data_IF_817247789583
#
_entry.id   IF_817247789583
#
_cell.length_a   1.000
_cell.length_b   1.000
_cell.length_c   1.000
_cell.angle_alpha   90.00
_cell.angle_beta   90.00
_cell.angle_gamma   90.00
#
_symmetry.space_group_name_H-M   'P 1'
#
loop_
_entity.id
_entity.type
_entity.pdbx_description
1 polymer ?
#
# COMPACT_ATOMS: atom_id res chain seq x y z
N UNK A 1 1.03 51.37 -57.36
CA UNK A 1 0.49 51.41 -56.66
C UNK A 1 -0.47 49.85 -56.86
N UNK A 2 0.18 48.80 -55.70
CA UNK A 2 -0.59 47.55 -55.95
C UNK A 2 0.40 46.03 -55.40
N UNK A 3 0.99 46.47 -54.44
CA UNK A 3 1.98 45.17 -53.28
C UNK A 3 0.29 44.21 -53.72
N UNK A 4 0.90 42.94 -53.72
CA UNK A 4 0.04 41.67 -53.31
C UNK A 4 0.08 41.79 -51.39
N UNK A 5 -1.03 41.01 -50.85
CA UNK A 5 -1.09 40.75 -49.34
C UNK A 5 0.06 39.55 -49.30
N UNK A 6 1.23 39.65 -48.82
CA UNK A 6 1.77 39.12 -48.08
C UNK A 6 1.47 37.60 -47.27
N UNK A 7 1.06 36.04 -47.33
CA UNK A 7 0.38 35.47 -46.73
C UNK A 7 1.25 35.48 -45.46
N UNK A 8 0.57 35.52 -44.38
CA UNK A 8 0.96 35.26 -43.37
C UNK A 8 1.67 34.02 -43.19
N UNK A 9 2.96 33.60 -42.44
CA UNK A 9 3.32 32.37 -42.21
C UNK A 9 3.40 31.83 -41.04
N UNK A 10 2.36 30.88 -41.44
CA UNK A 10 1.85 30.40 -39.89
C UNK A 10 2.76 30.24 -38.81
N UNK A 11 2.62 30.65 -37.68
CA UNK A 11 2.92 30.52 -36.92
C UNK A 11 3.66 29.52 -36.07
N UNK A 12 4.67 27.95 -36.39
CA UNK A 12 4.62 26.76 -35.82
C UNK A 12 5.38 27.11 -34.41
N UNK A 13 5.50 28.09 -34.03
CA UNK A 13 6.46 27.70 -32.83
C UNK A 13 5.59 27.37 -31.59
N UNK A 14 4.57 26.83 -31.60
CA UNK A 14 3.84 26.72 -30.29
C UNK A 14 3.20 25.32 -30.22
N UNK A 15 3.27 24.58 -31.09
CA UNK A 15 2.89 22.69 -31.11
C UNK A 15 3.46 22.68 -29.52
N UNK A 16 2.25 21.78 -28.20
CA UNK A 16 2.33 21.52 -27.23
C UNK A 16 3.27 20.26 -27.19
N UNK A 17 4.61 20.27 -26.23
CA UNK A 17 5.41 19.31 -26.47
C UNK A 17 5.11 18.00 -25.18
N UNK A 18 4.80 16.96 -25.96
CA UNK A 18 4.05 15.89 -24.69
C UNK A 18 5.07 15.01 -24.21
N UNK A 19 5.50 14.37 -23.25
CA UNK A 19 6.13 13.36 -22.39
C UNK A 19 4.76 12.26 -21.99
N UNK A 20 5.52 10.95 -22.10
CA UNK A 20 5.00 10.10 -21.10
C UNK A 20 4.75 10.59 -19.68
N UNK A 21 3.72 9.96 -19.24
CA UNK A 21 3.99 10.72 -17.61
C UNK A 21 5.07 10.07 -16.88
N UNK A 22 5.55 10.39 -16.12
CA UNK A 22 6.73 9.40 -15.71
C UNK A 22 6.23 8.88 -14.30
N UNK A 23 5.22 9.01 -14.38
CA UNK A 23 5.06 8.03 -13.09
C UNK A 23 3.79 6.79 -13.58
N UNK A 24 3.72 6.32 -15.15
CA UNK A 24 3.16 5.17 -15.57
C UNK A 24 3.99 3.87 -14.62
N UNK A 25 3.25 3.31 -14.27
CA UNK A 25 3.51 1.21 -14.35
C UNK A 25 3.71 0.56 -15.58
N UNK A 26 4.90 -0.12 -15.46
CA UNK A 26 5.19 -0.43 -16.56
C UNK A 26 5.05 -2.03 -16.29
N UNK A 27 4.45 -3.03 -16.47
CA UNK A 27 4.48 -4.02 -16.83
C UNK A 27 4.86 -5.18 -18.16
N UNK A 28 4.85 -6.61 -18.27
CA UNK A 28 5.19 -6.68 -19.12
C UNK A 28 4.05 -7.12 -20.41
N UNK A 29 2.91 -7.11 -19.56
CA UNK A 29 1.45 -7.20 -20.65
C UNK A 29 0.74 -6.13 -19.98
N UNK A 30 1.15 -4.93 -19.58
CA UNK A 30 -0.13 -3.75 -18.64
C UNK A 30 0.85 -2.33 -18.87
N UNK A 31 0.00 -1.31 -18.74
CA UNK A 31 0.76 -0.19 -18.13
C UNK A 31 -0.91 0.49 -17.62
N UNK A 32 -0.23 1.03 -16.08
CA UNK A 32 -0.80 1.49 -15.31
C UNK A 32 -0.35 2.90 -15.16
N UNK A 33 -1.65 3.64 -15.13
CA UNK A 33 -1.38 5.15 -14.50
C UNK A 33 -2.02 5.19 -12.88
N UNK A 34 -1.45 5.11 -11.87
CA UNK A 34 -1.81 5.33 -10.78
C UNK A 34 -2.67 6.59 -10.31
N UNK A 35 -2.32 7.84 -10.93
CA UNK A 35 -2.65 8.90 -10.60
C UNK A 35 -4.68 9.15 -10.95
N UNK A 36 -4.65 7.97 -12.04
CA UNK A 36 -6.07 8.32 -12.56
C UNK A 36 -6.78 6.63 -12.38
N UNK A 37 -5.78 5.79 -11.70
CA UNK A 37 -6.50 4.41 -11.44
C UNK A 37 -6.65 3.72 -12.87
N UNK A 38 -6.29 4.11 -13.90
CA UNK A 38 -6.43 3.45 -15.23
C UNK A 38 -5.51 2.18 -15.74
N UNK A 39 -5.94 1.12 -16.85
CA UNK A 39 -4.64 0.35 -16.89
C UNK A 39 -5.00 0.22 -18.61
N UNK A 40 -3.95 -0.28 -19.44
CA UNK A 40 -4.08 -0.37 -20.53
C UNK A 40 -3.34 -1.40 -21.19
N UNK A 41 -4.29 -2.85 -21.02
CA UNK A 41 -3.66 -4.34 -21.49
C UNK A 41 -2.76 -4.41 -22.71
N UNK A 42 -2.01 -5.41 -23.54
CA UNK A 42 -1.40 -5.69 -24.31
C UNK A 42 -2.12 -5.44 -25.64
N UNK A 43 -3.57 -5.61 -25.60
CA UNK A 43 -4.59 -5.97 -26.34
C UNK A 43 -5.03 -4.39 -27.16
N UNK A 44 -4.87 -3.40 -26.04
CA UNK A 44 -5.18 -2.27 -26.78
C UNK A 44 -4.28 -1.54 -27.58
N UNK A 45 -5.29 -0.87 -28.66
CA UNK A 45 -4.56 -0.25 -30.08
C UNK A 45 -3.25 0.33 -29.55
N UNK A 46 -3.38 1.42 -28.19
CA UNK A 46 -2.33 2.20 -28.03
C UNK A 46 -1.16 1.74 -27.51
N UNK A 47 -1.29 0.20 -26.90
CA UNK A 47 -0.05 -0.23 -25.76
C UNK A 47 0.81 -0.33 -26.54
N UNK A 48 1.31 -0.90 -27.74
CA UNK A 48 2.95 -0.94 -28.55
C UNK A 48 3.36 0.70 -28.13
N UNK A 49 2.51 1.22 -28.90
CA UNK A 49 3.11 3.08 -29.62
C UNK A 49 2.95 3.67 -27.56
N UNK A 50 2.52 3.47 -26.71
CA UNK A 50 2.64 4.49 -25.66
C UNK A 50 4.07 3.26 -24.96
N UNK A 51 3.84 1.98 -24.75
CA UNK A 51 5.08 1.08 -24.18
C UNK A 51 6.26 1.78 -25.16
N UNK A 52 6.53 2.02 -26.26
CA UNK A 52 7.61 2.26 -27.02
C UNK A 52 8.30 3.78 -26.24
N UNK A 53 7.49 5.01 -26.37
CA UNK A 53 7.21 5.99 -26.10
C UNK A 53 7.76 5.98 -24.40
N UNK A 54 7.51 5.40 -23.69
CA UNK A 54 7.91 5.30 -22.14
C UNK A 54 9.27 4.73 -21.95
N UNK A 55 9.47 4.06 -22.98
CA UNK A 55 10.76 2.91 -23.09
C UNK A 55 11.99 4.29 -23.32
N UNK A 56 11.59 4.62 -24.71
CA UNK A 56 12.74 5.83 -25.12
C UNK A 56 12.74 7.20 -24.30
N UNK A 57 12.32 7.47 -23.03
CA UNK A 57 11.66 8.97 -22.87
C UNK A 57 11.98 9.96 -23.75
N UNK A 58 11.15 9.81 -24.76
CA UNK A 58 11.01 10.84 -25.99
C UNK A 58 10.22 11.88 -25.59
N UNK A 59 10.63 13.23 -26.32
CA UNK A 59 9.76 14.21 -26.33
C UNK A 59 8.81 14.44 -27.55
N UNK A 60 7.66 14.30 -27.67
CA UNK A 60 6.86 14.03 -28.94
C UNK A 60 6.08 15.78 -29.21
N UNK A 61 6.88 15.85 -30.20
CA UNK A 61 6.59 17.57 -31.19
C UNK A 61 5.23 17.35 -31.97
N UNK A 62 4.90 16.49 -32.48
CA UNK A 62 3.77 16.72 -33.25
C UNK A 62 3.02 16.31 -32.32
N UNK A 63 1.26 17.32 -33.42
CA UNK A 63 -0.21 17.26 -33.03
C UNK A 63 -0.58 16.49 -33.35
N UNK A 64 -0.56 15.19 -33.24
CA UNK A 64 -0.78 13.97 -34.13
C UNK A 64 -1.99 13.47 -33.28
N UNK A 65 -3.71 12.92 -33.99
CA UNK A 65 -4.57 12.83 -33.06
C UNK A 65 -4.91 11.77 -31.78
N UNK A 66 -3.88 10.80 -31.89
CA UNK A 66 -3.73 9.23 -31.22
C UNK A 66 -2.85 10.49 -29.66
N UNK A 67 -1.75 11.15 -29.90
CA UNK A 67 -1.19 12.04 -28.59
C UNK A 67 -2.06 12.99 -28.32
N UNK A 68 -3.24 13.61 -28.77
CA UNK A 68 -4.48 14.47 -28.17
C UNK A 68 -5.21 13.27 -27.59
N UNK A 69 -5.80 12.04 -27.95
CA UNK A 69 -6.25 11.10 -27.26
C UNK A 69 -5.47 10.63 -25.96
N UNK A 70 -4.49 10.44 -26.01
CA UNK A 70 -3.57 9.48 -24.94
C UNK A 70 -3.22 10.89 -23.82
N UNK A 71 -3.24 11.98 -24.43
CA UNK A 71 -3.37 13.24 -23.08
C UNK A 71 -4.89 13.27 -22.30
N UNK A 72 -5.74 13.29 -23.53
CA UNK A 72 -7.11 13.27 -22.39
C UNK A 72 -7.43 12.51 -21.54
N UNK A 73 -6.59 11.30 -21.67
CA UNK A 73 -6.83 9.88 -20.49
C UNK A 73 -5.39 10.20 -19.69
N UNK A 74 -4.89 10.90 -19.42
CA UNK A 74 -3.19 11.46 -18.69
C UNK A 74 -2.26 10.59 -18.71
N UNK A 75 -1.89 9.87 -20.14
CA UNK A 75 -0.96 9.30 -20.49
C UNK A 75 0.26 10.03 -20.80
N UNK A 76 -0.10 10.85 -21.55
CA UNK A 76 0.81 12.05 -21.77
C UNK A 76 0.59 13.10 -21.12
N UNK A 77 1.48 14.06 -20.72
CA UNK A 77 1.39 15.08 -19.88
C UNK A 77 2.05 16.11 -20.91
N UNK A 78 2.28 17.41 -20.43
CA UNK A 78 3.04 18.53 -21.08
C UNK A 78 4.44 18.74 -20.45
N UNK A 79 5.26 18.54 -21.21
CA UNK A 79 6.56 19.05 -21.09
C UNK A 79 6.43 20.03 -19.75
N UNK A 80 7.24 20.13 -18.55
CA UNK A 80 7.16 20.77 -17.63
C UNK A 80 6.05 20.50 -16.89
N UNK A 81 5.10 19.68 -16.95
CA UNK A 81 3.66 19.87 -15.83
C UNK A 81 4.61 18.78 -15.06
N UNK A 82 4.34 19.40 -13.78
CA UNK A 82 4.35 19.07 -12.13
C UNK A 82 3.12 18.27 -11.76
N UNK A 83 3.27 16.63 -11.85
CA UNK A 83 2.12 16.02 -11.15
C UNK A 83 2.36 15.55 -10.02
N UNK A 84 3.62 15.87 -9.00
CA UNK A 84 4.51 15.15 -8.08
C UNK A 84 3.50 15.79 -6.95
N UNK A 85 2.43 16.58 -6.90
CA UNK A 85 1.41 17.19 -5.86
C UNK A 85 0.04 16.31 -5.99
N UNK A 86 -0.20 15.86 -6.68
CA UNK A 86 -1.42 14.61 -6.97
C UNK A 86 -1.41 13.52 -6.29
N UNK A 87 -2.30 13.28 -5.94
CA UNK A 87 -2.54 11.84 -5.26
C UNK A 87 -4.07 11.20 -5.67
N UNK A 88 -4.10 9.66 -5.69
CA UNK A 88 -5.71 9.14 -5.49
C UNK A 88 -5.39 8.20 -4.27
N UNK A 89 -5.71 8.64 -3.16
CA UNK A 89 -5.63 8.04 -1.90
C UNK A 89 -6.61 6.52 -1.99
N UNK A 90 -6.19 5.15 -1.56
CA UNK A 90 -7.15 4.16 -1.77
C UNK A 90 -7.04 3.72 -0.11
N UNK A 91 -5.56 3.68 -0.17
CA UNK A 91 -5.39 2.81 0.65
C UNK A 91 -5.00 3.62 2.30
N UNK A 92 -5.27 3.17 3.62
CA UNK A 92 -4.90 3.76 4.58
C UNK A 92 -4.26 2.68 5.67
N UNK A 93 -3.28 2.75 6.32
CA UNK A 93 -2.59 2.19 6.86
C UNK A 93 -2.72 3.16 8.18
N UNK A 94 -3.19 2.87 9.42
CA UNK A 94 -3.56 3.54 10.14
C UNK A 94 -3.19 2.74 11.77
N UNK A 95 -1.90 3.07 12.13
CA UNK A 95 -1.21 2.45 13.29
C UNK A 95 -1.64 3.06 14.53
N UNK A 96 -2.67 2.17 15.77
CA UNK A 96 -2.79 3.08 16.62
C UNK A 96 -1.92 2.96 17.70
N UNK A 97 -1.36 1.80 17.86
CA UNK A 97 -0.03 1.60 18.90
C UNK A 97 1.18 0.75 18.20
N UNK A 98 2.22 0.66 18.60
CA UNK A 98 3.26 0.31 18.77
C UNK A 98 3.70 -1.25 19.14
N UNK A 99 2.73 -1.65 19.66
CA UNK A 99 3.07 -2.72 20.64
C UNK A 99 1.93 -4.54 20.26
N UNK A 100 2.89 -4.84 20.13
CA UNK A 100 2.39 -6.32 19.50
C UNK A 100 2.85 -7.59 20.71
N UNK A 101 2.22 -8.55 20.98
CA UNK A 101 2.17 -9.67 21.50
C UNK A 101 2.83 -10.91 21.26
N UNK A 102 3.63 -10.35 19.95
CA UNK A 102 4.44 -11.85 19.24
C UNK A 102 5.70 -11.19 18.44
N UNK A 103 6.50 -11.83 18.39
CA UNK A 103 8.14 -11.50 17.84
C UNK A 103 8.23 -12.79 16.31
N UNK A 104 7.38 -12.25 15.02
CA UNK A 104 7.25 -13.41 14.37
C UNK A 104 8.50 -12.85 13.65
N UNK A 105 9.15 -14.65 12.93
CA UNK A 105 10.30 -14.24 12.09
C UNK A 105 10.43 -12.86 10.71
N UNK A 106 9.69 -12.95 10.05
CA UNK A 106 9.42 -12.12 9.18
C UNK A 106 8.58 -10.70 9.46
N UNK A 107 8.83 -10.29 11.04
CA UNK A 107 8.66 -8.93 11.46
C UNK A 107 10.05 -8.44 12.37
N UNK A 108 10.23 -7.23 11.65
CA UNK A 108 11.47 -6.34 12.68
C UNK A 108 11.16 -6.13 13.69
N UNK A 109 9.93 -5.84 14.17
CA UNK A 109 9.62 -6.31 15.78
C UNK A 109 10.56 -7.68 16.45
N UNK A 110 10.58 -8.90 15.51
CA UNK A 110 11.33 -9.83 16.63
C UNK A 110 12.75 -9.31 16.20
N UNK A 111 13.42 -8.54 15.89
CA UNK A 111 15.01 -8.03 16.30
C UNK A 111 15.30 -6.76 16.94
N UNK A 112 13.72 -5.81 16.90
CA UNK A 112 14.01 -4.38 16.91
C UNK A 112 12.92 -4.05 17.65
N UNK A 113 12.48 -4.29 18.67
CA UNK A 113 11.02 -4.15 19.22
C UNK A 113 11.01 -2.57 19.48
N UNK A 114 10.13 -2.15 19.40
CA UNK A 114 9.77 -0.23 19.62
C UNK A 114 8.93 -0.58 21.27
N UNK A 115 9.50 0.92 21.63
CA UNK A 115 9.20 1.16 22.78
C UNK A 115 7.35 1.40 22.87
N UNK A 116 6.43 0.76 23.81
CA UNK A 116 5.08 0.89 24.12
C UNK A 116 4.56 2.63 23.99
N UNK A 117 4.09 2.98 22.67
CA UNK A 117 3.59 3.93 22.43
C UNK A 117 2.19 3.93 21.90
N UNK A 118 0.92 3.94 22.34
CA UNK A 118 -0.42 4.72 21.94
C UNK A 118 -0.65 5.90 21.75
N UNK A 119 -0.83 6.35 20.42
CA UNK A 119 -2.04 7.34 19.70
C UNK A 119 -2.71 7.63 20.81
N UNK A 120 -2.92 8.91 21.35
CA UNK A 120 -3.86 9.61 22.08
C UNK A 120 -5.27 9.41 20.50
N UNK A 121 -6.41 8.87 21.95
CA UNK A 121 -8.25 8.60 20.65
C UNK A 121 -8.01 9.83 20.04
N UNK A 122 -7.59 11.09 20.37
CA UNK A 122 -8.65 12.34 19.95
C UNK A 122 -7.55 12.32 18.52
N UNK A 123 -6.31 12.30 18.89
CA UNK A 123 -5.71 12.37 17.75
C UNK A 123 -5.77 11.09 15.87
N UNK A 124 -6.41 9.90 16.76
CA UNK A 124 -7.15 8.74 15.88
C UNK A 124 -8.07 9.16 15.21
N UNK A 125 -8.95 9.43 15.97
CA UNK A 125 -10.45 10.17 15.75
C UNK A 125 -10.32 11.86 14.61
N UNK A 126 -9.27 12.15 14.88
CA UNK A 126 -9.25 13.36 13.97
C UNK A 126 -8.56 12.88 12.93
N UNK A 127 -7.62 11.54 12.55
CA UNK A 127 -6.94 11.60 11.48
C UNK A 127 -8.10 10.66 10.79
N UNK A 128 -9.41 9.81 11.25
CA UNK A 128 -10.20 9.37 10.71
C UNK A 128 -11.03 10.02 10.20
N UNK A 129 -11.52 11.03 11.21
CA UNK A 129 -12.19 12.24 10.27
C UNK A 129 -11.38 12.93 9.06
N UNK A 130 -10.62 13.08 9.02
CA UNK A 130 -9.79 13.98 8.24
C UNK A 130 -9.34 13.02 6.46
N UNK A 131 -9.32 11.52 6.74
CA UNK A 131 -9.33 10.87 5.42
C UNK A 131 -10.87 10.65 4.95
N UNK A 132 -11.65 10.50 5.57
CA UNK A 132 -13.42 11.21 5.19
C UNK A 132 -13.07 11.96 4.67
N UNK A 133 -12.57 13.05 4.45
CA UNK A 133 -12.78 14.31 4.15
C UNK A 133 -11.91 14.92 3.00
N UNK A 134 -11.49 13.89 2.26
CA UNK A 134 -10.71 13.42 1.33
C UNK A 134 -11.00 13.49 0.35
N UNK A 135 -12.22 12.81 0.15
CA UNK A 135 -13.38 12.68 -0.84
C UNK A 135 -12.42 11.91 -1.42
N UNK A 136 -11.74 10.99 -1.41
CA UNK A 136 -10.90 9.73 -2.27
C UNK A 136 -12.00 8.68 -2.18
N UNK A 137 -11.12 7.82 -3.29
CA UNK A 137 -11.87 6.47 -3.66
C UNK A 137 -11.27 5.61 -2.26
N UNK A 138 -11.51 5.28 -0.76
CA UNK A 138 -10.96 5.01 0.08
C UNK A 138 -11.66 3.03 -0.28
N UNK A 139 -10.54 2.54 -0.52
CA UNK A 139 -11.18 1.03 -0.08
C UNK A 139 -10.53 0.07 1.24
N UNK A 140 -9.97 0.72 1.78
CA UNK A 140 -9.53 -0.04 3.04
C UNK A 140 -9.02 1.22 3.98
N UNK A 141 -9.26 1.16 5.31
CA UNK A 141 -8.86 1.95 6.72
C UNK A 141 -7.62 0.65 7.50
N UNK A 142 -7.37 0.16 7.09
CA UNK A 142 -6.51 -0.87 7.39
C UNK A 142 -5.38 0.07 8.76
N UNK A 143 -5.77 -1.26 10.22
CA UNK A 143 -5.50 -0.08 11.59
C UNK A 143 -4.19 -1.39 12.11
N UNK A 144 -3.46 -0.97 11.16
CA UNK A 144 -1.78 -1.79 10.70
C UNK A 144 -0.98 -0.70 10.90
N UNK A 145 0.37 -1.23 11.55
CA UNK A 145 2.04 -1.11 10.47
C UNK A 145 3.02 -2.07 11.10
N UNK A 146 2.95 -2.33 12.81
CA UNK A 146 3.84 -3.49 13.45
C UNK A 146 3.55 -3.60 14.54
N UNK A 147 2.38 -3.23 14.92
CA UNK A 147 1.01 -4.04 15.79
C UNK A 147 -0.01 -5.15 16.13
N UNK A 148 -0.22 -5.64 16.98
CA UNK A 148 -1.60 -5.78 17.25
C UNK A 148 -2.79 -5.63 17.45
N UNK A 149 -3.57 -5.21 16.58
CA UNK A 149 -5.12 -4.39 16.68
C UNK A 149 -5.34 -4.67 18.23
N UNK A 150 -5.72 -6.19 18.28
CA UNK A 150 -7.07 -6.78 18.88
C UNK A 150 -6.14 -6.38 19.99
N UNK A 151 -4.91 -6.47 20.33
CA UNK A 151 -4.58 -6.13 21.96
C UNK A 151 -4.73 -4.65 22.79
N UNK A 152 -5.32 -3.85 21.94
CA UNK A 152 -6.00 -2.16 22.49
C UNK A 152 -7.05 -2.82 23.09
N UNK A 153 -7.37 -1.91 24.10
CA UNK A 153 -8.42 -2.33 24.98
C UNK A 153 -9.73 -1.14 23.96
N UNK A 154 -9.22 -0.59 23.34
CA UNK A 154 -10.00 0.44 23.15
C UNK A 154 -10.03 0.24 21.18
N UNK A 155 -9.69 -1.05 21.05
CA UNK A 155 -9.78 -1.85 19.24
C UNK A 155 -11.33 -1.50 18.77
N UNK A 156 -12.39 -2.02 19.61
CA UNK A 156 -13.83 -2.05 18.91
C UNK A 156 -13.89 -0.57 18.82
N UNK A 157 -13.73 0.03 19.99
CA UNK A 157 -13.87 1.91 19.55
C UNK A 157 -13.51 1.96 18.45
N UNK A 158 -12.16 2.04 18.25
CA UNK A 158 -11.44 2.60 17.16
C UNK A 158 -11.87 1.95 15.63
N UNK A 159 -12.22 0.36 15.86
CA UNK A 159 -13.27 0.26 14.64
C UNK A 159 -14.77 0.85 14.57
N UNK A 160 -15.27 0.76 15.47
CA UNK A 160 -16.78 2.10 15.60
C UNK A 160 -16.20 3.65 14.75
N UNK A 161 -15.15 4.05 14.99
CA UNK A 161 -14.88 5.19 14.51
C UNK A 161 -14.81 5.84 13.42
N UNK A 162 -14.06 4.03 13.00
CA UNK A 162 -13.70 4.00 11.34
C UNK A 162 -14.93 4.19 10.81
N UNK A 163 -16.19 2.67 10.98
CA UNK A 163 -17.47 2.66 10.93
C UNK A 163 -18.16 4.07 10.53
N UNK A 164 -18.15 4.72 11.07
CA UNK A 164 -19.49 5.79 11.60
C UNK A 164 -18.97 7.34 10.60
N UNK A 165 -17.45 7.32 10.32
CA UNK A 165 -16.94 8.01 9.48
C UNK A 165 -17.49 7.44 7.94
N UNK A 166 -17.98 6.54 7.74
CA UNK A 166 -18.24 5.87 6.33
C UNK A 166 -16.99 5.26 5.80
N UNK A 167 -16.24 4.62 6.25
CA UNK A 167 -14.72 4.16 5.63
C UNK A 167 -14.80 3.06 6.07
N UNK A 168 -14.11 1.78 5.08
CA UNK A 168 -13.97 0.83 5.12
C UNK A 168 -12.81 0.00 5.88
N UNK A 169 -13.29 -0.49 7.50
CA UNK A 169 -12.59 -0.62 8.17
C UNK A 169 -11.75 -2.38 8.17
N UNK A 170 -10.64 -1.96 7.64
CA UNK A 170 -10.27 -3.18 7.40
C UNK A 170 -8.99 -3.77 8.94
N UNK A 171 -8.39 -5.45 9.27
CA UNK A 171 -7.95 -5.41 10.39
C UNK A 171 -7.01 -6.71 10.02
N UNK A 172 -5.66 -6.90 10.12
CA UNK A 172 -4.70 -7.64 10.22
C UNK A 172 -4.29 -7.91 11.39
N UNK A 173 -4.54 -9.34 11.81
CA UNK A 173 -4.25 -9.69 13.31
C UNK A 173 -3.68 -10.94 13.45
N UNK A 174 -2.62 -11.47 14.22
CA UNK A 174 -2.21 -12.34 14.70
C UNK A 174 -3.27 -13.59 15.36
N UNK A 175 -4.43 -13.35 15.64
CA UNK A 175 -5.81 -13.99 16.33
C UNK A 175 -5.36 -13.93 17.68
N UNK A 176 -4.67 -13.74 18.08
CA UNK A 176 -4.43 -14.19 19.86
C UNK A 176 -5.02 -13.17 21.11
N UNK A 177 -6.00 -12.41 20.67
CA UNK A 177 -7.14 -11.52 21.28
C UNK A 177 -8.17 -11.59 20.48
N UNK A 178 -8.33 -11.97 19.85
CA UNK A 178 -9.62 -12.40 18.77
C UNK A 178 -10.53 -13.25 19.91
N UNK A 179 -10.75 -12.91 20.99
CA UNK A 179 -11.91 -13.55 21.63
C UNK A 179 -13.37 -13.09 21.63
N UNK A 180 -14.52 -14.20 22.15
CA UNK A 180 -15.92 -14.14 21.63
C UNK A 180 -16.17 -12.74 21.80
N UNK A 181 -16.10 -12.15 23.18
CA UNK A 181 -16.63 -10.82 23.26
C UNK A 181 -15.97 -9.66 22.06
N UNK A 182 -14.84 -10.16 21.28
CA UNK A 182 -14.63 -8.83 20.20
C UNK A 182 -14.79 -9.69 19.23
N UNK A 183 -15.01 -10.78 19.02
CA UNK A 183 -16.20 -10.98 17.63
C UNK A 183 -17.61 -10.68 17.43
N UNK A 184 -18.00 -10.88 18.91
CA UNK A 184 -19.40 -10.54 19.16
C UNK A 184 -20.18 -9.13 18.36
N UNK A 185 -18.65 -8.07 19.53
CA UNK A 185 -18.43 -6.65 19.12
C UNK A 185 -18.46 -6.48 17.51
N UNK A 186 -17.60 -6.51 16.95
CA UNK A 186 -17.65 -6.59 14.93
C UNK A 186 -19.01 -7.37 14.74
N UNK A 187 -19.27 -8.31 15.09
CA UNK A 187 -20.87 -8.97 14.29
C UNK A 187 -21.90 -7.89 14.62
N UNK A 188 -22.04 -7.51 16.37
CA UNK A 188 -23.00 -6.32 16.18
C UNK A 188 -23.19 -5.28 15.61
N UNK A 189 -21.73 -4.71 15.19
CA UNK A 189 -21.77 -3.87 14.25
C UNK A 189 -22.51 -3.79 12.57
N UNK A 190 -22.48 -5.38 12.24
CA UNK A 190 -23.24 -5.52 11.31
C UNK A 190 -21.59 -5.82 10.10
N UNK A 191 -20.25 -6.31 11.11
CA UNK A 191 -19.30 -7.11 10.76
C UNK A 191 -17.85 -5.65 10.31
N UNK A 192 -17.38 -5.67 9.59
CA UNK A 192 -16.02 -4.73 9.08
C UNK A 192 -16.09 -5.34 7.54
N UNK A 193 -14.94 -4.59 6.92
CA UNK A 193 -14.80 -4.71 5.38
C UNK A 193 -13.76 -5.88 5.01
N UNK A 194 -13.37 -6.11 6.02
CA UNK A 194 -11.69 -6.99 5.64
C UNK A 194 -11.10 -7.36 7.37
N UNK A 195 -11.07 -8.59 7.52
CA UNK A 195 -10.37 -9.18 8.72
C UNK A 195 -9.44 -10.26 8.25
N UNK A 196 -8.14 -10.26 8.30
CA UNK A 196 -7.50 -11.44 8.61
C UNK A 196 -6.22 -11.51 9.36
N UNK A 197 -6.28 -13.22 9.88
CA UNK A 197 -5.60 -13.71 10.43
C UNK A 197 -4.36 -14.36 9.72
N UNK A 198 -3.00 -14.38 10.69
CA UNK A 198 -1.80 -14.65 10.28
C UNK A 198 -1.29 -16.02 10.98
N UNK A 199 -1.82 -17.22 10.40
CA UNK A 199 -1.37 -18.22 10.63
C UNK A 199 -1.00 -19.36 10.03
N UNK A 200 0.43 -19.65 10.06
CA UNK A 200 1.62 -20.23 9.16
C UNK A 200 1.60 -21.51 9.38
N UNK A 201 1.02 -22.13 10.75
CA UNK A 201 1.31 -23.65 10.89
C UNK A 201 0.61 -24.08 12.19
N UNK A 202 0.41 -25.38 11.71
CA UNK A 202 -0.76 -26.00 12.91
C UNK A 202 -0.04 -26.88 14.22
N UNK A 203 1.37 -27.25 13.45
CA UNK A 203 2.58 -27.21 14.72
C UNK A 203 2.78 -26.61 15.69
N UNK A 204 2.47 -27.13 16.71
CA UNK A 204 2.82 -25.91 17.76
C UNK A 204 4.32 -25.67 18.47
N UNK A 205 5.01 -26.48 18.15
CA UNK A 205 6.87 -25.93 18.80
C UNK A 205 7.51 -25.22 17.43
N UNK A 206 6.40 -25.59 15.93
CA UNK A 206 7.30 -24.68 14.70
C UNK A 206 6.21 -23.50 14.92
N UNK A 207 5.23 -23.22 15.53
CA UNK A 207 4.33 -22.06 15.94
C UNK A 207 4.90 -21.03 16.72
N UNK A 208 5.55 -21.96 18.13
CA UNK A 208 6.40 -21.38 19.08
C UNK A 208 7.91 -20.16 18.75
N UNK A 209 8.47 -21.55 17.54
CA UNK A 209 9.30 -20.69 17.46
C UNK A 209 9.58 -20.18 16.19
N UNK A 210 8.48 -19.91 15.13
CA UNK A 210 7.80 -19.05 13.90
C UNK A 210 7.60 -17.66 14.56
N UNK A 211 6.45 -17.54 15.91
CA UNK A 211 5.76 -16.16 16.35
C UNK A 211 6.54 -15.54 17.98
N UNK A 212 7.24 -16.91 18.45
CA UNK A 212 8.34 -16.21 19.51
C UNK A 212 7.78 -16.60 20.58
N UNK A 213 6.22 -17.03 20.88
CA UNK A 213 5.57 -16.88 21.66
C UNK A 213 4.10 -18.35 21.46
N UNK A 214 4.21 -18.88 22.34
CA UNK A 214 3.19 -20.23 22.50
C UNK A 214 1.55 -19.55 22.16
N UNK A 215 0.82 -19.16 21.17
CA UNK A 215 -0.35 -18.84 21.16
C UNK A 215 -1.23 -19.78 20.81
N UNK A 216 -0.60 -20.54 20.31
CA UNK A 216 -1.16 -21.85 18.68
C UNK A 216 -2.75 -21.83 19.28
N UNK A 217 -2.91 -22.63 20.55
CA UNK A 217 -3.99 -23.35 21.30
C UNK A 217 -4.99 -22.24 21.44
N UNK A 218 -5.07 -21.18 21.58
CA UNK A 218 -5.37 -19.73 21.94
C UNK A 218 -5.97 -19.11 20.47
N UNK A 219 -5.20 -18.92 19.64
CA UNK A 219 -5.54 -18.81 18.47
C UNK A 219 -6.33 -19.39 17.71
N UNK A 220 -6.02 -21.12 18.00
CA UNK A 220 -6.72 -21.92 17.08
C UNK A 220 -8.91 -22.27 17.23
N UNK A 221 -8.75 -21.76 18.97
CA UNK A 221 -10.24 -21.70 19.95
C UNK A 221 -10.75 -20.12 19.44
N UNK A 222 -10.03 -19.11 19.18
CA UNK A 222 -10.30 -17.86 18.66
C UNK A 222 -11.49 -17.69 17.11
N UNK A 223 -10.93 -18.55 16.41
CA UNK A 223 -10.44 -18.76 14.99
C UNK A 223 -12.00 -19.75 14.92
N UNK A 224 -11.96 -21.23 15.73
CA UNK A 224 -13.19 -21.78 15.84
C UNK A 224 -14.25 -21.24 16.30
N UNK A 225 -14.14 -20.26 17.29
CA UNK A 225 -15.21 -19.34 17.56
C UNK A 225 -15.95 -18.36 16.32
N UNK A 226 -14.80 -17.38 15.34
CA UNK A 226 -15.19 -16.84 14.72
C UNK A 226 -15.60 -17.40 13.22
N UNK A 227 -14.98 -18.44 12.69
CA UNK A 227 -14.93 -19.11 11.47
C UNK A 227 -16.62 -19.28 10.84
N UNK A 228 -18.14 -19.38 11.69
CA UNK A 228 -19.07 -19.15 10.97
C UNK A 228 -19.91 -18.06 11.03
N UNK A 229 -19.04 -16.98 12.03
CA UNK A 229 -19.32 -15.35 11.92
C UNK A 229 -19.31 -14.98 11.01
N UNK A 230 -20.53 -13.68 10.50
CA UNK A 230 -20.31 -12.48 9.48
C UNK A 230 -19.25 -11.27 10.17
N UNK A 231 -18.33 -11.45 11.32
CA UNK A 231 -17.71 -10.49 11.27
C UNK A 231 -16.49 -9.72 10.61
N UNK A 232 -16.75 -10.31 9.04
CA UNK A 232 -16.02 -9.51 8.16
C UNK A 232 -17.08 -9.57 7.04
N UNK A 233 -16.93 -9.04 5.92
CA UNK A 233 -17.29 -9.26 4.47
C UNK A 233 -15.86 -9.82 3.88
N UNK A 234 -15.28 -9.72 4.16
CA UNK A 234 -13.98 -10.78 3.74
C UNK A 234 -13.01 -11.11 4.48
N UNK A 235 -12.80 -12.47 5.11
CA UNK A 235 -12.34 -12.98 6.31
C UNK A 235 -11.22 -14.05 5.97
N UNK A 236 -9.82 -13.59 6.06
CA UNK A 236 -8.83 -14.39 5.44
C UNK A 236 -7.82 -14.84 6.25
N UNK A 237 -7.83 -16.66 6.16
CA UNK A 237 -6.05 -16.76 6.91
C UNK A 237 -5.14 -17.14 6.19
N UNK A 238 -3.89 -16.10 6.51
CA UNK A 238 -2.91 -16.07 5.70
C UNK A 238 -2.17 -16.54 6.29
N UNK A 239 -1.90 -17.87 5.32
CA UNK A 239 -0.30 -18.50 5.52
C UNK A 239 0.78 -18.02 5.00
N UNK A 240 1.76 -17.83 5.69
CA UNK A 240 3.47 -17.06 5.09
C UNK A 240 4.12 -18.06 5.21
N UNK A 241 5.10 -18.70 4.51
CA UNK A 241 5.94 -19.17 3.97
C UNK A 241 7.48 -18.63 3.26
N UNK A 242 8.44 -19.54 3.68
CA UNK A 242 9.45 -18.85 2.84
C UNK A 242 10.61 -20.53 1.73
N UNK A 243 9.95 -21.63 2.44
CA UNK A 243 9.84 -22.52 2.30
C UNK A 243 9.38 -23.82 1.34
N UNK A 244 9.08 -23.30 -0.29
CA UNK A 244 7.92 -23.79 -1.12
C UNK A 244 7.63 -24.89 -0.69
N UNK A 245 8.22 -26.13 -0.30
CA UNK A 245 7.42 -27.48 0.11
C UNK A 245 6.57 -27.28 1.32
N UNK A 246 7.33 -26.43 2.38
CA UNK A 246 6.77 -26.46 3.60
C UNK A 246 5.72 -25.63 3.71
N UNK A 247 5.78 -23.87 2.97
CA UNK A 247 4.53 -23.50 2.57
C UNK A 247 3.37 -24.34 2.21
N UNK A 248 3.69 -25.03 1.00
CA UNK A 248 2.40 -25.75 0.43
C UNK A 248 1.58 -26.67 1.23
N UNK A 249 2.78 -27.07 2.07
CA UNK A 249 1.76 -28.65 3.28
C UNK A 249 1.24 -27.42 4.48
N UNK A 250 1.96 -26.31 4.70
CA UNK A 250 0.89 -25.76 5.79
C UNK A 250 -0.08 -25.15 4.91
N UNK A 251 -0.11 -24.57 4.07
CA UNK A 251 -1.55 -24.16 3.20
C UNK A 251 -2.45 -25.49 2.89
N UNK A 252 -1.99 -26.52 2.45
CA UNK A 252 -2.83 -27.05 2.74
C UNK A 252 -3.65 -27.78 3.86
N UNK A 253 -2.87 -27.66 4.84
CA UNK A 253 -3.21 -28.12 6.48
C UNK A 253 -4.00 -27.36 6.96
N UNK A 254 -3.93 -26.07 6.69
CA UNK A 254 -4.69 -25.00 6.90
C UNK A 254 -5.84 -24.80 6.58
N UNK A 255 -5.95 -25.31 5.31
CA UNK A 255 -7.02 -25.22 4.08
C UNK A 255 -8.14 -26.11 4.43
N UNK A 256 -7.45 -27.75 4.74
CA UNK A 256 -8.38 -28.34 5.42
C UNK A 256 -8.92 -28.48 6.56
N UNK A 257 -8.23 -27.65 7.34
CA UNK A 257 -8.78 -27.66 8.86
C UNK A 257 -10.40 -26.28 8.58
N UNK A 258 -9.74 -25.14 8.07
CA UNK A 258 -11.02 -24.52 8.08
C UNK A 258 -12.00 -24.18 6.57
N UNK A 259 -11.70 -25.86 5.74
CA UNK A 259 -12.40 -25.91 4.93
C UNK A 259 -14.65 -25.94 5.33
N UNK A 260 -15.35 -25.07 4.38
CA UNK A 260 -16.77 -25.18 4.60
C UNK A 260 -17.12 -24.00 5.68
N UNK A 261 -15.48 -23.21 6.48
CA UNK A 261 -16.05 -22.04 7.20
C UNK A 261 -16.27 -20.59 6.04
N UNK A 262 -16.67 -19.42 7.00
CA UNK A 262 -16.33 -18.16 6.39
C UNK A 262 -14.88 -17.74 5.77
N UNK A 263 -14.12 -18.21 6.71
CA UNK A 263 -12.30 -18.14 6.32
C UNK A 263 -12.27 -18.35 4.60
N UNK A 264 -11.52 -17.69 4.34
CA UNK A 264 -10.36 -17.79 2.73
C UNK A 264 -9.17 -18.13 3.24
N UNK A 265 -8.77 -19.39 2.93
CA UNK A 265 -7.15 -19.51 3.17
C UNK A 265 -6.36 -18.93 1.94
N UNK A 266 -5.07 -18.24 2.41
CA UNK A 266 -4.54 -17.96 0.70
C UNK A 266 -3.10 -17.73 1.54
N UNK A 267 -1.95 -18.28 0.69
CA UNK A 267 -0.77 -18.42 0.79
C UNK A 267 0.01 -16.92 0.31
N UNK A 268 0.70 -16.65 1.04
CA UNK A 268 1.89 -15.77 0.25
C UNK A 268 3.32 -15.34 1.07
N UNK A 269 4.36 -14.84 0.23
CA UNK A 269 5.79 -14.95 0.84
C UNK A 269 5.57 -13.35 1.63
N UNK A 270 6.24 -13.82 2.86
CA UNK A 270 6.58 -12.81 3.63
C UNK A 270 7.58 -11.62 2.89
N UNK A 271 7.58 -10.19 3.44
CA UNK A 271 8.21 -9.30 3.09
C UNK A 271 9.78 -8.73 4.00
N UNK A 272 10.67 -9.27 3.08
CA UNK A 272 12.24 -9.06 3.82
C UNK A 272 12.37 -7.13 4.63
N UNK A 273 11.08 -6.96 4.46
CA UNK A 273 11.15 -5.37 4.58
C UNK A 273 11.83 -4.13 4.08
N UNK A 274 12.14 -4.66 2.63
CA UNK A 274 13.37 -3.41 1.78
C UNK A 274 14.28 -3.80 2.20
N UNK A 275 14.85 -5.11 2.56
CA UNK A 275 16.02 -5.24 3.16
C UNK A 275 16.40 -5.29 4.58
N UNK A 276 15.33 -5.12 5.61
CA UNK A 276 15.23 -4.62 7.07
C UNK A 276 15.76 -6.41 7.40
N UNK A 277 14.81 -7.18 6.90
CA UNK A 277 15.39 -8.82 7.25
C UNK A 277 15.77 -9.54 6.06
N UNK A 278 17.24 -10.18 6.91
CA UNK A 278 17.15 -11.57 6.06
C UNK A 278 16.54 -13.31 6.05
N UNK A 279 15.69 -12.92 5.19
CA UNK A 279 15.16 -13.98 5.26
C UNK A 279 14.92 -14.79 3.80
N UNK A 280 16.08 -14.56 2.91
CA UNK A 280 16.13 -14.64 1.55
C UNK A 280 15.63 -14.33 0.44
N UNK A 281 14.69 -13.47 0.14
CA UNK A 281 14.09 -12.19 -0.54
C UNK A 281 14.51 -11.21 -0.95
N UNK A 282 15.38 -11.03 -1.04
CA UNK A 282 16.07 -9.59 -1.41
C UNK A 282 16.05 -9.33 -2.73
N UNK A 283 15.58 -7.97 -2.47
CA UNK A 283 15.10 -7.34 -3.98
C UNK A 283 15.96 -7.97 -5.11
N UNK A 284 15.77 -8.29 -6.78
CA UNK A 284 16.86 -7.94 -7.75
C UNK A 284 16.58 -7.08 -8.51
N UNK A 285 17.86 -6.79 -9.28
CA UNK A 285 17.51 -5.85 -9.91
C UNK A 285 18.12 -3.92 -9.57
N UNK A 286 19.12 -4.79 -8.57
CA UNK A 286 19.04 -2.91 -7.74
C UNK A 286 20.16 -1.85 -8.63
N UNK A 287 20.83 -2.75 -9.26
CA UNK A 287 21.65 -2.01 -10.47
C UNK A 287 21.06 -1.17 -11.42
N UNK A 288 19.34 -1.21 -11.59
CA UNK A 288 18.84 -0.48 -12.38
C UNK A 288 17.87 0.96 -11.73
N UNK A 289 17.60 1.57 -12.30
CA UNK A 289 16.89 2.85 -11.67
C UNK A 289 15.67 2.75 -11.48
N UNK A 290 15.42 3.61 -10.22
CA UNK A 290 13.75 3.17 -9.63
C UNK A 290 12.78 3.71 -10.93
N UNK A 291 11.77 3.54 -10.99
CA UNK A 291 10.27 3.86 -11.93
C UNK A 291 9.19 3.79 -11.23
N UNK A 292 9.06 3.40 -9.74
CA UNK A 292 8.44 3.42 -9.27
C UNK A 292 7.57 2.19 -8.33
N UNK A 293 6.54 2.16 -7.94
CA UNK A 293 6.37 1.16 -6.98
C UNK A 293 4.84 0.06 -7.11
N UNK A 294 4.90 -1.24 -7.04
CA UNK A 294 4.17 -1.85 -7.10
C UNK A 294 3.91 -2.71 -5.77
N UNK A 295 3.51 -2.03 -4.83
CA UNK A 295 3.28 -3.10 -3.34
C UNK A 295 1.79 -2.85 -3.21
N UNK A 296 1.18 -3.20 -3.73
CA UNK A 296 -0.78 -3.00 -4.12
C UNK A 296 -1.12 -2.18 -4.42
N UNK A 297 -0.42 -1.24 -5.66
CA UNK A 297 -0.37 -0.30 -6.44
C UNK A 297 0.87 0.90 -5.65
N UNK A 298 0.70 2.17 -6.02
CA UNK A 298 1.63 3.15 -5.85
C UNK A 298 1.57 3.47 -4.41
N UNK A 299 2.67 2.87 -3.48
CA UNK A 299 2.46 3.35 -2.16
C UNK A 299 2.33 4.79 -1.96
N UNK A 300 3.49 5.69 -2.77
CA UNK A 300 3.54 6.90 -2.56
C UNK A 300 2.42 8.21 -3.79
N UNK A 301 1.45 7.61 -4.37
CA UNK A 301 0.13 7.88 -4.52
C UNK A 301 -1.21 7.23 -4.36
N UNK A 302 -1.27 6.13 -3.93
CA UNK A 302 -2.38 5.78 -3.81
C UNK A 302 -2.49 5.16 -2.42
N UNK A 303 -1.45 5.54 -1.27
CA UNK A 303 -1.28 5.15 0.33
C UNK A 303 -0.85 6.10 0.66
N UNK A 304 -1.33 6.19 2.14
CA UNK A 304 -1.13 7.30 3.32
C UNK A 304 -0.99 5.87 4.39
N UNK A 305 0.06 5.94 4.88
CA UNK A 305 0.85 5.25 6.50
C UNK A 305 1.70 6.03 8.01
N UNK A 306 0.42 6.52 8.41
CA UNK A 306 0.23 6.72 9.87
C UNK A 306 0.41 6.01 10.67
N UNK A 307 2.03 5.89 11.33
CA UNK A 307 2.25 5.16 12.43
C UNK A 307 1.71 5.87 13.90
N UNK A 308 1.89 4.91 14.98
CA UNK A 308 1.57 4.87 16.43
C UNK A 308 1.72 6.46 16.94
N UNK A 309 3.00 7.29 16.53
CA UNK A 309 3.38 8.68 16.89
C UNK A 309 2.46 10.16 15.90
N UNK A 310 1.93 9.29 15.22
CA UNK A 310 1.38 10.27 14.24
C UNK A 310 2.15 10.84 13.52
N UNK A 311 3.32 10.39 12.93
CA UNK A 311 4.57 10.14 11.74
C UNK A 311 3.49 9.85 10.45
N UNK A 312 3.77 10.38 9.42
CA UNK A 312 3.18 9.97 8.16
C UNK A 312 4.45 9.61 7.37
N UNK A 313 4.45 8.07 6.98
CA UNK A 313 5.63 8.03 6.57
C UNK A 313 5.70 7.32 4.89
N UNK A 314 6.62 7.14 4.55
CA UNK A 314 6.64 6.83 2.68
C UNK A 314 6.25 5.68 2.56
N UNK A 315 5.80 4.01 3.26
CA UNK A 315 5.27 3.22 2.86
C UNK A 315 5.52 2.75 4.38
N UNK A 316 4.65 1.30 4.58
CA UNK A 316 4.87 0.38 5.36
C UNK A 316 5.38 -0.63 5.78
N UNK A 317 6.50 -0.17 4.72
CA UNK A 317 8.27 -1.15 4.86
C UNK A 317 9.44 -0.31 5.38
N UNK A 318 8.83 0.96 5.99
CA UNK A 318 9.46 2.38 6.84
C UNK A 318 9.60 2.19 8.20
N UNK A 319 10.28 0.89 8.72
CA UNK A 319 9.92 0.07 10.11
C UNK A 319 10.54 1.25 11.14
N UNK A 320 11.96 1.73 10.74
CA UNK A 320 12.49 2.63 11.49
C UNK A 320 11.87 4.26 11.66
N UNK A 321 10.87 4.49 10.62
CA UNK A 321 10.58 5.55 10.28
C UNK A 321 11.39 6.68 9.86
N UNK A 322 12.19 6.41 8.98
CA UNK A 322 13.41 7.44 8.21
C UNK A 322 13.45 8.41 7.29
N UNK A 323 11.68 7.81 6.81
CA UNK A 323 11.56 8.70 5.29
C UNK A 323 10.06 8.88 5.95
N UNK A 324 9.53 10.05 6.90
CA UNK A 324 8.88 10.71 7.29
C UNK A 324 8.64 11.99 6.08
N UNK A 325 7.00 11.95 6.04
CA UNK A 325 6.09 12.85 4.83
C UNK A 325 6.04 14.08 5.70
N UNK A 326 5.68 13.53 6.99
CA UNK A 326 5.01 14.61 8.15
C UNK A 326 4.19 14.09 9.10
N UNK A 327 3.98 14.82 9.88
CA UNK A 327 3.07 14.69 11.41
C UNK A 327 1.83 15.29 11.54
N UNK A 328 0.90 14.41 12.06
CA UNK A 328 -0.41 14.77 12.20
C UNK A 328 -0.83 15.75 13.70
N UNK A 329 0.21 15.98 14.37
CA UNK A 329 0.20 16.93 15.64
C UNK A 329 0.75 18.01 14.85
N UNK A 330 1.13 18.23 14.30
CA UNK A 330 1.43 19.59 13.39
C UNK A 330 0.72 20.00 11.85
N UNK A 331 0.14 19.31 11.10
CA UNK A 331 -0.55 18.87 10.30
C UNK A 331 -1.87 18.38 9.91
N UNK A 332 -2.23 18.91 8.99
CA UNK A 332 -3.64 18.00 8.70
C UNK A 332 -2.62 16.68 7.26
N UNK A 333 -4.12 16.08 7.28
CA UNK A 333 -3.47 14.95 6.05
C UNK A 333 -3.49 15.80 5.12
N UNK A 334 -4.68 16.60 4.60
CA UNK A 334 -4.55 17.30 3.24
C UNK A 334 -2.77 18.14 3.38
N UNK A 335 -2.38 18.68 4.48
CA UNK A 335 -1.28 19.59 3.92
C UNK A 335 -0.39 18.72 3.80
N UNK A 336 -0.73 17.25 4.36
CA UNK A 336 1.00 16.67 4.28
C UNK A 336 0.72 15.93 2.53
N UNK A 337 -0.15 15.42 2.32
CA UNK A 337 -0.58 14.87 1.05
C UNK A 337 -0.30 16.04 -0.46
N UNK A 338 -0.39 17.29 0.32
CA UNK A 338 0.23 18.43 -0.87
C UNK A 338 1.78 18.93 -0.43
N UNK A 339 2.30 18.64 0.51
CA UNK A 339 3.70 19.21 0.87
C UNK A 339 5.27 18.53 -0.21
N UNK A 340 5.65 19.45 -0.22
CA UNK A 340 7.05 20.07 -0.89
C UNK A 340 8.05 18.27 -0.72
N UNK A 341 7.79 17.71 0.87
CA UNK A 341 8.00 16.60 1.29
C UNK A 341 7.46 15.36 0.57
N UNK A 342 6.02 15.46 0.16
CA UNK A 342 5.41 14.36 -0.45
C UNK A 342 5.88 14.22 -2.19
N UNK A 343 5.62 15.26 -2.56
CA UNK A 343 6.01 15.31 -3.68
C UNK A 343 7.57 15.09 -4.32
N UNK A 344 8.54 15.33 -2.79
CA UNK A 344 9.72 15.11 -3.75
C UNK A 344 9.75 13.66 -3.58
N UNK A 345 9.11 13.32 -2.38
CA UNK A 345 9.82 11.79 -2.53
C UNK A 345 8.64 11.00 -3.32
N UNK A 346 7.65 11.57 -3.50
CA UNK A 346 6.99 11.22 -5.37
C UNK A 346 8.10 10.82 -6.33
N UNK A 347 8.72 12.13 -6.27
CA UNK A 347 9.82 12.34 -7.66
C UNK A 347 10.90 11.20 -7.67
N UNK A 348 11.40 10.98 -6.40
CA UNK A 348 12.13 10.15 -6.16
C UNK A 348 11.79 8.57 -6.39
N UNK A 349 10.46 8.30 -5.99
CA UNK A 349 10.32 6.71 -6.07
C UNK A 349 10.31 6.85 -7.86
N UNK A 350 9.64 7.54 -8.42
CA UNK A 350 9.49 7.39 -9.72
C UNK A 350 10.97 7.99 -10.59
N UNK A 351 11.75 7.92 -10.03
CA UNK A 351 13.21 8.59 -10.45
C UNK A 351 13.38 9.33 -11.46
N UNK A 352 12.23 10.35 -11.24
CA UNK A 352 12.45 12.10 -11.82
C UNK A 352 13.53 12.38 -10.99
N UNK A 353 13.66 12.47 -10.06
CA UNK A 353 14.68 13.28 -9.11
C UNK A 353 16.17 11.82 -8.71
N UNK A 354 16.88 11.93 -8.19
CA UNK A 354 17.95 10.38 -7.66
C UNK A 354 17.75 10.80 -6.36
N UNK A 355 17.83 9.58 -6.53
CA UNK A 355 17.44 9.17 -4.87
C UNK A 355 19.03 9.54 -3.92
N UNK A 356 18.36 9.71 -2.68
CA UNK A 356 19.57 9.98 -1.54
C UNK A 356 20.36 8.67 -1.35
N UNK A 357 21.18 8.59 -0.86
CA UNK A 357 21.84 7.53 -0.44
C UNK A 357 20.88 6.49 0.78
N UNK A 358 20.93 5.27 0.23
CA UNK A 358 20.39 4.18 1.27
C UNK A 358 19.08 4.59 1.28
N UNK A 359 18.07 5.24 0.50
CA UNK A 359 16.71 5.16 -0.31
C UNK A 359 16.07 3.88 0.01
N UNK A 360 15.09 3.70 0.67
CA UNK A 360 14.71 2.93 1.38
C UNK A 360 13.88 1.86 -0.15
N UNK A 361 13.17 2.49 -1.12
CA UNK A 361 12.66 1.92 -2.37
C UNK A 361 14.21 1.20 -3.03
N UNK A 362 14.91 2.18 -3.38
CA UNK A 362 16.57 0.92 -3.99
C UNK A 362 16.51 -0.21 -3.21
N UNK A 363 16.34 -0.47 -1.92
CA UNK A 363 16.63 -2.05 -1.51
C UNK A 363 15.00 -2.90 -1.83
N UNK A 364 13.95 -2.20 -1.55
CA UNK A 364 12.91 -2.97 -2.17
C UNK A 364 12.29 -3.59 -3.18
N UNK A 365 11.62 -5.08 -2.77
CA UNK A 365 11.59 -6.32 -3.93
C UNK A 365 10.18 -5.67 -5.37
N UNK A 366 9.39 -4.96 -4.11
CA UNK A 366 8.29 -4.08 -5.17
C UNK A 366 8.44 -2.74 -6.06
N UNK A 367 10.32 -2.48 -6.06
CA UNK A 367 10.16 -1.01 -6.84
C UNK A 367 10.40 -1.70 -8.09
N UNK A 368 9.29 -0.59 -8.94
CA UNK A 368 9.61 -1.03 -10.36
C UNK A 368 10.81 -0.30 -10.71
N UNK A 369 11.70 -0.98 -11.76
CA UNK A 369 12.86 0.03 -12.10
C UNK A 369 12.98 -0.97 -13.77
N UNK A 370 13.73 0.14 -14.30
CA UNK A 370 14.23 0.14 -15.69
C UNK A 370 15.35 1.01 -16.01
#
# INVERSE_FOLDING_TARGET
>A
MGEGPRKSMNDTRNQPQWIPSPYLHLFEHAILNPHTGRGMGADHPWYTVLRQLILDENVINESHELCAELADHDWLIPVGADLSHQYRIRWVSLEAHSVCNQRCFFCPVSVAPREPYFMPTEVFNRAVREVAELEQPIEAVTMIQYNEPTVDRRFVEQVRCIKDAGLPAAVLSNGSNLVPETVDALVSMGGIHYFSVNLSTLDREQYAKDRGKDHLERVLANLDYAKDTAMAEEMVIVVLGTDPEEHARQYEAISRRFAGSHFKVQDFEPNDRAGYLDIGLAAEGRELRIRGCDYMGSRPIEHIHITAAANVVICCQDYDEKWRLGNLNTQSIREILVSEAYASARRIVYGIDPPPQDFICAKCRYALRR
#
